data_IF_891435973433
#
_entry.id   IF_891435973433
#
_cell.length_a   1.000
_cell.length_b   1.000
_cell.length_c   1.000
_cell.angle_alpha   90.00
_cell.angle_beta   90.00
_cell.angle_gamma   90.00
#
_symmetry.space_group_name_H-M   'P 1'
#
loop_
_entity.id
_entity.type
_entity.pdbx_description
1 polymer ?
#
# COMPACT_ATOMS: atom_id res chain seq x y z
N UNK A 1 -10.12 -18.75 -11.26
CA UNK A 1 -10.52 -17.42 -12.36
C UNK A 1 -9.58 -16.83 -13.07
N UNK A 2 -9.25 -16.69 -14.06
CA UNK A 2 -8.49 -16.16 -14.95
C UNK A 2 -8.50 -14.54 -15.00
N UNK A 3 -7.83 -13.64 -13.90
CA UNK A 3 -8.18 -12.45 -13.84
C UNK A 3 -6.99 -12.05 -15.08
N UNK A 4 -7.67 -11.18 -15.73
CA UNK A 4 -6.81 -10.58 -16.89
C UNK A 4 -5.40 -9.98 -16.14
N UNK A 5 -4.54 -9.99 -17.59
CA UNK A 5 -3.62 -8.51 -16.73
C UNK A 5 -3.94 -6.76 -16.72
N UNK A 6 -4.21 -6.34 -15.77
CA UNK A 6 -4.00 -4.74 -15.57
C UNK A 6 -5.75 -4.70 -16.06
N UNK A 7 -6.61 -5.37 -15.26
CA UNK A 7 -8.37 -5.24 -15.18
C UNK A 7 -8.60 -3.60 -14.66
N UNK A 8 -9.34 -3.14 -16.33
CA UNK A 8 -9.95 -1.95 -16.20
C UNK A 8 -11.10 -1.94 -15.78
N UNK A 9 -11.35 -1.37 -14.59
CA UNK A 9 -12.04 -0.94 -13.06
C UNK A 9 -13.06 0.39 -14.03
N UNK A 10 -12.75 0.75 -14.65
CA UNK A 10 -13.37 2.17 -15.36
C UNK A 10 -12.75 3.16 -15.81
N UNK A 11 -13.45 4.35 -16.24
CA UNK A 11 -12.79 5.50 -17.08
C UNK A 11 -13.32 6.77 -16.13
N UNK A 12 -11.93 7.72 -16.36
CA UNK A 12 -12.35 8.75 -15.98
C UNK A 12 -13.31 9.73 -16.81
N UNK A 13 -14.25 10.42 -16.13
CA UNK A 13 -15.13 11.06 -16.53
C UNK A 13 -15.31 12.26 -16.15
N UNK A 14 -14.68 12.93 -14.79
CA UNK A 14 -14.37 14.18 -14.65
C UNK A 14 -13.08 14.52 -13.75
N UNK A 15 -12.31 14.98 -13.91
CA UNK A 15 -10.80 15.52 -13.04
C UNK A 15 -10.43 16.69 -12.62
N UNK A 16 -10.10 16.56 -11.71
CA UNK A 16 -9.39 17.71 -11.06
C UNK A 16 -7.85 17.71 -10.49
N UNK A 17 -7.38 18.90 -9.79
CA UNK A 17 -6.32 18.78 -9.38
C UNK A 17 -6.56 17.66 -7.85
N UNK A 18 -7.31 17.84 -6.86
CA UNK A 18 -7.93 17.18 -6.02
C UNK A 18 -8.59 16.50 -6.26
N UNK A 19 -9.11 16.22 -7.51
CA UNK A 19 -10.57 15.39 -7.21
C UNK A 19 -10.56 14.60 -8.66
N UNK A 20 -10.95 12.83 -8.96
CA UNK A 20 -10.90 12.37 -10.42
C UNK A 20 -12.10 11.91 -10.19
N UNK A 21 -13.28 11.70 -10.89
CA UNK A 21 -14.40 10.81 -11.14
C UNK A 21 -14.22 9.98 -12.25
N UNK A 22 -14.37 8.80 -11.37
CA UNK A 22 -14.48 7.37 -12.08
C UNK A 22 -16.16 6.87 -12.58
N UNK A 23 -16.49 6.33 -13.53
CA UNK A 23 -17.54 5.61 -13.59
C UNK A 23 -16.91 4.23 -13.84
N UNK A 24 -17.55 3.18 -12.85
CA UNK A 24 -17.13 2.09 -12.69
C UNK A 24 -17.63 1.36 -13.32
N UNK A 25 -16.64 0.31 -13.90
CA UNK A 25 -17.92 -0.76 -14.71
C UNK A 25 -18.27 -1.86 -13.97
N UNK A 26 -19.43 -2.52 -14.29
CA UNK A 26 -20.35 -2.99 -13.77
C UNK A 26 -19.80 -4.44 -12.73
N UNK A 27 -18.67 -4.84 -12.84
CA UNK A 27 -18.27 -6.21 -12.49
C UNK A 27 -16.87 -5.82 -11.57
N UNK A 28 -16.48 -4.81 -10.94
CA UNK A 28 -15.30 -4.73 -10.51
C UNK A 28 -15.85 -3.84 -8.94
N UNK A 29 -15.35 -4.57 -7.98
CA UNK A 29 -14.80 -4.41 -6.49
C UNK A 29 -14.08 -3.53 -6.17
N UNK A 30 -14.26 -2.61 -5.53
CA UNK A 30 -13.39 -1.11 -5.22
C UNK A 30 -13.63 -0.82 -3.92
N UNK A 31 -12.67 -0.84 -3.01
CA UNK A 31 -12.96 -0.20 -1.94
C UNK A 31 -12.12 1.27 -1.46
N UNK A 32 -13.04 1.61 -0.53
CA UNK A 32 -12.26 2.89 0.30
C UNK A 32 -11.37 2.28 0.62
N UNK A 33 -9.99 3.12 0.28
CA UNK A 33 -8.60 3.10 0.95
C UNK A 33 -7.55 2.88 -0.77
N UNK A 34 -8.49 1.75 -1.28
CA UNK A 34 -7.56 1.36 -2.59
C UNK A 34 -7.44 2.20 -3.29
N UNK A 35 -5.89 1.99 -3.91
CA UNK A 35 -4.85 2.66 -5.00
C UNK A 35 -4.87 2.13 -5.82
N UNK A 36 -5.83 3.18 -7.08
CA UNK A 36 -5.57 2.92 -8.59
C UNK A 36 -5.06 3.34 -9.33
N UNK A 37 -4.62 3.35 -10.46
CA UNK A 37 -3.49 3.78 -11.12
C UNK A 37 -4.39 3.80 -12.45
N UNK A 38 -3.70 5.07 -13.40
CA UNK A 38 -3.63 5.19 -14.70
C UNK A 38 -2.19 5.65 -15.32
N UNK A 39 -2.14 4.99 -16.64
CA UNK A 39 -0.82 4.99 -17.26
C UNK A 39 -0.93 6.11 -18.37
N UNK A 40 -0.64 7.44 -18.03
CA UNK A 40 -0.48 8.78 -18.67
C UNK A 40 0.65 8.62 -19.93
N UNK A 41 1.21 7.43 -19.74
CA UNK A 41 2.27 7.37 -20.81
C UNK A 41 3.05 6.18 -20.87
N UNK A 42 2.00 4.97 -21.28
CA UNK A 42 2.25 3.76 -21.01
C UNK A 42 3.29 3.45 -19.25
N UNK A 43 3.91 2.42 -19.32
CA UNK A 43 4.34 2.25 -18.13
C UNK A 43 5.46 3.42 -17.53
N UNK A 44 5.83 4.22 -18.80
CA UNK A 44 6.79 5.18 -18.51
C UNK A 44 6.61 6.37 -17.81
N UNK A 45 5.02 6.89 -17.83
CA UNK A 45 4.20 7.60 -16.82
C UNK A 45 3.26 7.35 -16.06
N UNK A 46 3.23 6.60 -14.61
CA UNK A 46 2.25 6.27 -14.44
C UNK A 46 1.40 7.36 -13.04
N UNK A 47 0.29 7.32 -12.89
CA UNK A 47 -0.68 8.06 -11.93
C UNK A 47 -0.86 7.23 -10.75
N UNK A 48 -0.54 7.37 -10.13
CA UNK A 48 -1.40 7.16 -8.81
C UNK A 48 -2.56 7.57 -7.99
N UNK A 49 -3.77 7.06 -7.85
CA UNK A 49 -4.69 7.61 -7.23
C UNK A 49 -5.30 6.68 -6.05
N UNK A 50 -5.66 7.13 -4.82
CA UNK A 50 -6.58 7.29 -3.60
C UNK A 50 -7.75 6.90 -3.77
N UNK A 51 -8.62 5.89 -3.93
CA UNK A 51 -9.88 6.08 -3.26
C UNK A 51 -10.64 6.42 -2.36
N UNK A 52 -11.26 7.50 -2.35
CA UNK A 52 -11.78 8.53 -1.15
C UNK A 52 -13.07 7.89 -0.71
N UNK A 53 -14.29 7.57 -1.89
CA UNK A 53 -15.39 7.27 -1.70
C UNK A 53 -16.16 6.18 -3.32
N UNK A 54 -16.85 5.65 -2.59
CA UNK A 54 -17.70 5.02 -3.42
C UNK A 54 -18.89 5.15 -3.72
N UNK A 55 -19.79 6.09 -4.55
CA UNK A 55 -20.89 6.30 -4.84
C UNK A 55 -21.61 5.36 -5.82
N UNK A 56 -22.92 5.03 -5.12
CA UNK A 56 -24.04 4.19 -6.35
C UNK A 56 -24.91 5.28 -6.12
N UNK A 57 -25.21 5.66 -7.93
CA UNK A 57 -26.14 6.84 -7.77
C UNK A 57 -27.16 5.79 -8.90
N UNK A 58 -28.59 6.34 -8.89
CA UNK A 58 -29.43 6.05 -9.77
C UNK A 58 -29.70 6.06 -11.01
N UNK A 59 -29.56 5.87 -12.44
CA UNK A 59 -29.32 6.07 -13.96
C UNK A 59 -30.36 7.29 -13.89
N UNK A 60 -30.10 8.32 -14.70
CA UNK A 60 -30.88 9.47 -15.10
C UNK A 60 -31.80 9.29 -15.42
N UNK A 61 -33.43 9.30 -14.44
CA UNK A 61 -34.66 9.08 -15.07
C UNK A 61 -34.93 7.50 -14.12
N UNK A 62 -34.43 7.19 -13.36
CA UNK A 62 -35.13 5.91 -12.50
C UNK A 62 -36.06 6.57 -11.33
N UNK A 63 -35.14 7.60 -10.85
CA UNK A 63 -35.75 8.19 -9.76
C UNK A 63 -37.47 8.72 -10.19
N UNK A 64 -37.41 9.10 -11.48
CA UNK A 64 -38.75 9.64 -11.75
C UNK A 64 -39.66 8.18 -11.83
N UNK A 65 -39.63 7.53 -12.39
CA UNK A 65 -40.17 5.46 -11.89
C UNK A 65 -40.40 5.49 -10.96
N UNK A 66 -39.31 5.76 -10.24
CA UNK A 66 -39.82 5.41 -8.75
C UNK A 66 -40.41 5.73 -7.53
N UNK A 67 -40.87 7.35 -8.13
CA UNK A 67 -41.48 8.13 -7.60
C UNK A 67 -43.13 7.79 -8.23
N UNK A 68 -43.29 6.60 -9.30
CA UNK A 68 -45.05 6.58 -9.91
C UNK A 68 -44.86 4.86 -9.42
N UNK A 69 -44.28 4.15 -8.44
CA UNK A 69 -44.92 3.06 -7.45
C UNK A 69 -45.87 3.04 -6.37
N UNK A 70 -46.61 2.75 -6.83
CA UNK A 70 -47.54 3.09 -5.40
C UNK A 70 -46.87 2.84 -3.78
N UNK A 71 -47.24 3.97 -2.76
CA UNK A 71 -47.10 3.32 -1.38
C UNK A 71 -47.47 2.27 -0.96
N UNK A 72 -46.93 1.21 -0.54
CA UNK A 72 -47.02 -0.30 0.11
C UNK A 72 -46.19 -1.27 -0.83
N UNK A 73 -46.03 -1.35 -2.02
CA UNK A 73 -45.13 -1.94 -2.76
C UNK A 73 -43.71 -1.61 -3.10
N UNK A 74 -43.30 -2.66 -2.32
CA UNK A 74 -41.17 -2.56 -2.68
C UNK A 74 -40.64 -3.11 -3.74
N UNK A 75 -40.04 -2.14 -4.43
CA UNK A 75 -39.71 -1.78 -5.93
C UNK A 75 -38.82 -3.19 -5.81
N UNK A 76 -38.97 -3.70 -6.58
CA UNK A 76 -38.38 -5.53 -7.02
C UNK A 76 -36.90 -5.09 -7.06
N UNK A 77 -36.14 -5.77 -6.19
CA UNK A 77 -34.76 -5.67 -5.85
C UNK A 77 -33.54 -5.60 -7.44
N UNK A 78 -34.47 -6.99 -8.04
CA UNK A 78 -34.13 -7.20 -9.34
C UNK A 78 -33.74 -5.81 -10.12
N UNK A 79 -35.03 -5.05 -10.43
CA UNK A 79 -34.98 -3.52 -11.16
C UNK A 79 -33.50 -2.73 -10.80
N UNK A 80 -33.58 -2.20 -9.44
CA UNK A 80 -33.10 -1.23 -8.55
C UNK A 80 -31.56 -2.00 -9.07
N UNK A 81 -31.22 -2.84 -8.63
CA UNK A 81 -29.58 -3.62 -8.79
C UNK A 81 -29.00 -3.46 -10.37
N UNK A 82 -29.80 -3.49 -10.93
CA UNK A 82 -29.50 -4.05 -12.77
C UNK A 82 -29.30 -2.38 -12.76
N UNK A 83 -29.55 -1.55 -12.40
CA UNK A 83 -29.50 0.15 -13.25
C UNK A 83 -28.21 0.87 -12.27
N UNK A 84 -28.06 0.36 -11.02
CA UNK A 84 -26.87 1.00 -10.20
C UNK A 84 -25.73 1.57 -11.48
N UNK A 85 -25.34 3.05 -11.20
CA UNK A 85 -24.27 3.68 -11.90
C UNK A 85 -23.17 3.71 -10.46
N UNK A 86 -22.03 3.34 -10.60
CA UNK A 86 -21.15 3.22 -9.48
C UNK A 86 -20.07 4.37 -10.11
N UNK A 87 -20.30 5.51 -9.13
CA UNK A 87 -19.15 6.57 -9.27
C UNK A 87 -17.79 6.12 -8.16
N UNK A 88 -16.93 6.20 -8.85
CA UNK A 88 -15.56 6.06 -7.80
C UNK A 88 -15.23 7.66 -7.76
N UNK A 89 -15.04 7.89 -6.52
CA UNK A 89 -14.59 9.58 -5.76
C UNK A 89 -12.88 8.75 -5.62
N UNK A 90 -11.47 9.83 -6.21
CA UNK A 90 -10.60 9.08 -5.97
C UNK A 90 -9.25 10.50 -5.83
N UNK A 91 -8.85 10.47 -5.71
CA UNK A 91 -7.64 11.96 -4.96
C UNK A 91 -6.15 11.37 -5.73
N UNK A 92 -5.85 12.42 -6.71
CA UNK A 92 -4.30 12.19 -7.27
C UNK A 92 -3.46 11.91 -6.10
N UNK A 93 -2.26 10.65 -5.96
CA UNK A 93 -1.39 10.79 -4.94
C UNK A 93 0.35 11.21 -5.11
N UNK A 94 0.48 10.58 -6.04
CA UNK A 94 1.63 10.83 -6.86
C UNK A 94 1.82 10.24 -8.40
N UNK A 95 2.85 11.01 -8.79
CA UNK A 95 3.36 10.42 -10.14
C UNK A 95 4.82 9.96 -10.59
N UNK A 96 4.71 8.36 -10.62
CA UNK A 96 5.74 7.72 -11.03
C UNK A 96 6.21 7.78 -12.38
N UNK A 97 7.53 8.83 -12.67
CA UNK A 97 8.13 8.59 -13.89
C UNK A 97 9.54 7.54 -13.66
N UNK A 98 9.48 7.07 -15.03
CA UNK A 98 10.39 6.29 -15.46
C UNK A 98 11.56 6.86 -16.21
N UNK A 99 12.68 7.42 -15.97
CA UNK A 99 13.49 8.31 -17.07
C UNK A 99 14.75 7.30 -17.10
N UNK A 100 16.21 7.75 -17.04
CA UNK A 100 17.30 7.23 -16.37
C UNK A 100 17.29 6.47 -14.96
N UNK A 101 16.61 8.04 -14.01
CA UNK A 101 16.08 7.21 -13.06
C UNK A 101 14.73 6.94 -12.63
N UNK A 102 13.88 6.42 -11.53
CA UNK A 102 12.87 6.40 -11.19
C UNK A 102 12.37 7.44 -10.44
N UNK A 103 11.69 8.12 -10.66
CA UNK A 103 10.93 9.20 -9.25
C UNK A 103 9.51 9.31 -9.23
N UNK A 104 9.65 9.62 -8.16
CA UNK A 104 8.66 9.93 -7.45
C UNK A 104 7.93 11.42 -7.39
N UNK A 105 6.62 11.93 -7.31
CA UNK A 105 6.78 13.05 -7.27
C UNK A 105 4.80 13.18 -6.92
N UNK A 106 5.07 14.42 -6.32
CA UNK A 106 3.55 15.16 -6.28
C UNK A 106 2.99 15.01 -7.56
N UNK A 107 1.49 15.20 -7.56
CA UNK A 107 0.90 14.99 -9.33
C UNK A 107 0.66 16.27 -9.04
N UNK A 108 0.92 17.45 -10.25
CA UNK A 108 1.14 18.53 -10.88
C UNK A 108 0.00 18.70 -11.75
N UNK A 109 -0.15 18.01 -12.42
CA UNK A 109 -1.43 18.17 -13.45
C UNK A 109 -2.37 16.91 -13.07
N UNK A 110 -3.81 17.48 -13.32
CA UNK A 110 -4.73 16.37 -13.56
C UNK A 110 -4.76 15.81 -14.18
N UNK A 111 -5.38 13.86 -14.26
CA UNK A 111 -5.56 12.93 -14.90
C UNK A 111 -6.04 13.83 -16.88
N UNK A 112 -6.46 13.11 -17.69
CA UNK A 112 -7.47 13.45 -18.51
C UNK A 112 -8.01 12.95 -18.42
N UNK A 113 -9.26 13.13 -18.63
CA UNK A 113 -10.37 12.51 -18.70
C UNK A 113 -10.70 11.32 -20.08
N UNK A 114 -11.59 10.79 -19.96
CA UNK A 114 -11.52 9.26 -20.78
C UNK A 114 -10.35 8.22 -20.58
N UNK A 115 -9.63 8.20 -20.01
CA UNK A 115 -8.41 7.21 -19.68
C UNK A 115 -9.00 6.46 -18.51
N UNK A 116 -8.40 4.76 -19.22
CA UNK A 116 -9.12 3.68 -18.11
C UNK A 116 -8.09 3.38 -17.19
N UNK A 117 -8.85 3.17 -16.22
CA UNK A 117 -8.26 2.84 -14.55
C UNK A 117 -8.14 1.66 -14.30
N UNK A 118 -7.21 1.62 -13.48
CA UNK A 118 -6.90 0.37 -12.73
C UNK A 118 -6.63 -0.10 -11.77
N UNK A 119 -6.90 -1.19 -10.93
CA UNK A 119 -7.13 -1.20 -9.83
C UNK A 119 -5.53 -1.87 -9.37
N UNK A 120 -4.87 -1.30 -8.35
CA UNK A 120 -2.99 -2.38 -8.07
C UNK A 120 -3.92 -3.51 -7.54
N UNK A 121 -3.07 -4.70 -8.33
CA UNK A 121 -3.25 -5.78 -7.16
C UNK A 121 -1.92 -6.73 -7.37
N UNK A 122 -1.72 -7.12 -6.30
CA UNK A 122 -0.39 -7.87 -5.86
C UNK A 122 -0.58 -9.66 -7.35
N UNK A 123 -1.61 -9.77 -7.73
CA UNK A 123 -1.76 -11.08 -8.67
C UNK A 123 -1.70 -10.87 -10.09
N UNK A 124 -1.32 -9.15 -10.25
CA UNK A 124 -0.89 -8.80 -11.68
C UNK A 124 0.34 -8.33 -11.76
N UNK A 125 1.06 -8.92 -12.84
CA UNK A 125 2.53 -8.36 -12.90
C UNK A 125 2.60 -6.95 -13.42
N UNK A 126 2.05 -6.49 -13.98
CA UNK A 126 1.91 -5.11 -14.54
C UNK A 126 2.06 -3.99 -12.98
N UNK A 127 1.16 -4.19 -12.00
CA UNK A 127 1.05 -3.98 -10.52
C UNK A 127 1.83 -3.87 -10.10
N UNK A 128 2.77 -5.21 -9.65
CA UNK A 128 3.76 -5.71 -8.80
C UNK A 128 5.15 -4.96 -9.60
N UNK A 129 5.25 -4.17 -10.93
CA UNK A 129 6.04 -3.52 -11.43
C UNK A 129 5.69 -2.35 -11.03
N UNK A 130 4.82 -1.75 -10.89
CA UNK A 130 4.23 -0.12 -10.58
C UNK A 130 4.94 -0.22 -9.51
N UNK A 131 4.32 -0.89 -8.35
CA UNK A 131 4.77 -1.25 -7.19
C UNK A 131 6.20 -0.82 -6.85
N UNK A 132 6.71 -1.47 -7.33
CA UNK A 132 8.43 -2.15 -6.87
C UNK A 132 9.35 -0.76 -7.83
N UNK A 133 8.52 -0.37 -8.66
CA UNK A 133 9.01 1.66 -9.17
C UNK A 133 8.80 2.38 -7.89
N UNK A 134 7.70 2.15 -7.58
CA UNK A 134 7.11 3.54 -6.38
C UNK A 134 8.23 3.21 -5.20
N UNK A 135 8.36 1.79 -4.70
CA UNK A 135 9.50 1.64 -3.96
C UNK A 135 10.61 2.20 -4.01
N UNK A 136 11.09 1.93 -5.06
CA UNK A 136 12.62 2.05 -5.28
C UNK A 136 12.50 3.62 -5.39
N UNK A 137 11.59 4.35 -6.03
CA UNK A 137 11.96 6.24 -6.09
C UNK A 137 11.45 6.63 -4.79
N UNK A 138 10.98 6.29 -3.78
CA UNK A 138 11.10 6.92 -2.57
C UNK A 138 12.26 6.75 -1.86
N UNK A 139 12.71 5.97 -2.21
CA UNK A 139 14.19 5.59 -1.41
C UNK A 139 15.16 6.73 -1.82
N UNK A 140 15.61 7.86 -1.52
CA UNK A 140 16.36 8.93 -1.99
C UNK A 140 17.58 8.47 -1.82
N UNK A 141 18.36 7.41 -0.84
CA UNK A 141 19.50 6.96 -1.06
C UNK A 141 19.84 5.40 -1.33
N UNK A 142 20.36 4.88 -2.14
CA UNK A 142 21.00 4.07 -2.27
C UNK A 142 22.24 3.46 -1.66
N UNK A 143 21.88 3.58 0.40
CA UNK A 143 23.01 3.49 0.88
C UNK A 143 23.13 1.93 1.14
N UNK A 144 23.77 1.08 1.35
CA UNK A 144 24.23 -0.68 2.22
C UNK A 144 23.38 -0.12 3.70
N UNK A 145 23.27 1.04 4.20
CA UNK A 145 22.83 0.99 5.66
C UNK A 145 21.87 1.39 5.20
N UNK A 146 20.42 0.94 4.85
CA UNK A 146 19.47 1.09 4.58
C UNK A 146 18.68 -0.17 5.32
N UNK A 147 17.82 -0.05 6.13
CA UNK A 147 17.23 -1.62 6.29
C UNK A 147 15.78 -1.19 6.12
N UNK A 148 14.87 -2.62 5.60
CA UNK A 148 13.33 -2.47 5.67
C UNK A 148 12.17 -2.29 6.83
N UNK A 149 12.11 -1.38 6.48
CA UNK A 149 10.42 -1.00 7.33
C UNK A 149 9.17 -1.24 7.19
N UNK A 150 9.06 -1.49 6.39
CA UNK A 150 7.47 -1.91 5.78
C UNK A 150 7.73 -2.19 4.59
N UNK A 151 6.53 -2.82 3.96
CA UNK A 151 5.92 -3.01 2.73
C UNK A 151 4.42 -2.43 2.07
N UNK A 152 4.89 -2.02 0.73
CA UNK A 152 3.78 -1.50 0.23
C UNK A 152 2.64 -2.11 -0.10
N UNK A 153 1.41 -1.51 0.15
CA UNK A 153 0.20 -2.19 0.04
C UNK A 153 -0.74 -1.45 -0.63
N UNK A 154 -1.84 -1.74 -1.48
CA UNK A 154 -2.80 -1.27 -2.26
C UNK A 154 -4.16 -0.32 -1.65
N UNK A 155 -3.96 -0.79 -0.43
CA UNK A 155 -5.47 -0.53 0.18
C UNK A 155 -5.54 -0.97 1.45
N UNK A 156 -6.64 -1.40 2.02
CA UNK A 156 -7.17 -1.94 3.51
C UNK A 156 -7.13 -3.81 2.94
N UNK A 157 -6.63 -3.68 3.73
CA UNK A 157 -6.59 -5.40 3.93
C UNK A 157 -7.02 -6.61 4.98
N UNK A 158 -7.63 -6.64 5.27
CA UNK A 158 -8.82 -6.64 6.63
C UNK A 158 -8.66 -8.49 6.51
N UNK A 159 -8.62 -9.46 5.31
CA UNK A 159 -9.37 -10.61 5.21
C UNK A 159 -7.28 -11.55 5.16
N UNK A 160 -7.21 -12.65 4.98
CA UNK A 160 -6.40 -13.15 4.71
C UNK A 160 -6.09 -13.08 3.02
N UNK A 161 -7.24 -13.10 2.33
CA UNK A 161 -7.41 -13.03 0.89
C UNK A 161 -6.93 -11.63 0.48
N UNK A 162 -7.37 -10.49 1.27
CA UNK A 162 -7.26 -9.40 0.55
C UNK A 162 -5.70 -9.01 1.48
N UNK A 163 -5.06 -9.45 2.36
CA UNK A 163 -3.49 -9.58 2.38
C UNK A 163 -2.75 -9.86 1.05
N UNK A 164 -3.22 -10.89 0.97
CA UNK A 164 -2.52 -11.76 -0.85
C UNK A 164 -2.36 -10.84 -1.92
N UNK A 165 -4.12 -10.58 -1.81
CA UNK A 165 -3.87 -9.22 -2.95
C UNK A 165 -3.21 -8.06 -3.13
N UNK A 166 -3.48 -7.38 -1.85
CA UNK A 166 -2.97 -6.27 -1.49
C UNK A 166 -1.41 -5.93 -0.97
N UNK A 167 -0.50 -6.90 -0.77
CA UNK A 167 0.34 -6.69 -0.26
C UNK A 167 1.34 -6.73 -1.00
N UNK A 168 1.86 -6.12 -1.46
CA UNK A 168 3.41 -6.16 -2.66
C UNK A 168 4.93 -6.42 -1.99
N UNK A 169 4.92 -8.04 -1.39
CA UNK A 169 6.28 -8.13 -0.49
C UNK A 169 8.24 -7.55 -0.92
N UNK A 170 7.53 -7.78 -2.04
CA UNK A 170 8.71 -7.55 -3.30
C UNK A 170 9.05 -5.87 -2.97
N UNK A 171 8.18 -4.79 -2.92
CA UNK A 171 7.97 -3.65 -2.87
C UNK A 171 8.10 -2.74 -1.38
N UNK A 172 9.41 -2.75 -1.10
CA UNK A 172 9.80 -2.56 0.17
C UNK A 172 9.86 -1.09 0.57
N UNK A 173 9.48 -0.50 2.00
CA UNK A 173 9.80 0.89 2.40
C UNK A 173 10.99 0.61 2.77
N UNK A 174 12.08 1.00 2.48
CA UNK A 174 13.64 1.05 3.16
C UNK A 174 13.60 2.28 3.74
N UNK A 175 14.80 2.13 5.12
CA UNK A 175 14.70 3.53 5.68
C UNK A 175 16.49 3.59 6.12
N UNK A 176 17.19 4.69 6.34
CA UNK A 176 18.50 4.75 6.72
C UNK A 176 18.87 5.16 8.06
N UNK A 177 18.48 4.34 8.82
CA UNK A 177 18.15 4.31 10.33
C UNK A 177 19.08 5.41 10.74
N UNK A 178 20.45 5.23 10.63
CA UNK A 178 21.63 6.23 10.86
C UNK A 178 21.13 7.70 10.47
N UNK A 179 20.42 8.05 9.67
CA UNK A 179 20.19 9.18 8.99
C UNK A 179 19.20 9.42 9.72
N UNK A 180 17.85 8.77 10.26
CA UNK A 180 16.60 9.11 11.51
C UNK A 180 16.99 9.27 12.70
N UNK A 181 17.95 8.38 13.04
CA UNK A 181 18.07 8.76 14.59
C UNK A 181 18.37 9.91 15.24
N UNK A 182 18.99 11.05 14.47
CA UNK A 182 19.35 12.32 15.11
C UNK A 182 17.91 12.73 14.89
N UNK A 183 16.81 12.60 14.18
CA UNK A 183 15.83 13.64 13.91
C UNK A 183 15.00 12.32 14.84
N UNK A 184 13.79 13.08 16.15
CA UNK A 184 13.02 12.77 17.01
C UNK A 184 11.69 11.99 16.12
N UNK A 185 11.55 10.55 16.44
CA UNK A 185 10.60 9.94 15.17
C UNK A 185 9.54 9.88 16.42
N UNK A 186 8.43 9.95 16.46
CA UNK A 186 6.72 9.70 16.77
C UNK A 186 6.34 8.71 16.21
N UNK A 187 5.78 7.95 16.78
CA UNK A 187 5.06 6.56 16.62
C UNK A 187 3.47 6.44 17.37
N UNK A 188 2.66 7.34 16.55
CA UNK A 188 1.31 7.59 17.29
C UNK A 188 0.17 6.59 16.30
N UNK A 189 -0.50 6.27 17.31
CA UNK A 189 -2.05 5.32 16.72
C UNK A 189 -2.86 4.84 17.64
N UNK A 190 -3.94 4.66 17.79
CA UNK A 190 -5.25 4.00 18.22
C UNK A 190 -4.59 2.56 18.99
N UNK A 191 -5.15 1.99 20.23
CA UNK A 191 -4.95 0.81 20.86
C UNK A 191 -5.32 -0.26 19.60
N UNK A 192 -4.33 -0.92 19.73
CA UNK A 192 -4.24 -2.34 18.21
C UNK A 192 -4.13 -1.84 17.33
N UNK A 193 -3.37 -0.45 17.10
CA UNK A 193 -2.87 -0.06 15.95
C UNK A 193 -1.27 -0.74 15.41
N UNK A 194 -0.51 -1.40 16.51
CA UNK A 194 0.57 -1.75 16.16
C UNK A 194 1.92 -1.44 16.32
N UNK A 195 1.48 -0.20 16.93
CA UNK A 195 2.59 0.82 18.03
C UNK A 195 3.92 -0.24 18.16
N UNK A 196 3.61 -0.76 19.36
CA UNK A 196 4.83 -2.15 19.58
C UNK A 196 4.90 -2.74 18.78
N UNK A 197 4.47 -3.33 18.10
CA UNK A 197 5.04 -4.18 17.09
C UNK A 197 5.65 -3.75 15.69
N UNK A 198 5.19 -2.06 15.28
CA UNK A 198 6.28 -1.35 14.79
C UNK A 198 7.44 -0.91 15.12
N UNK A 199 7.85 -0.74 16.62
CA UNK A 199 8.88 -0.66 16.74
C UNK A 199 9.84 -1.98 17.22
N UNK A 200 9.27 -2.80 17.63
CA UNK A 200 10.24 -4.00 17.70
C UNK A 200 10.80 -4.60 15.98
N UNK A 201 9.39 -4.39 15.58
CA UNK A 201 10.43 -4.52 13.68
C UNK A 201 11.13 -4.02 13.53
N UNK A 202 11.04 -2.47 13.26
CA UNK A 202 12.30 -1.63 13.04
C UNK A 202 13.61 -2.31 14.12
N UNK A 203 13.23 -2.28 15.41
CA UNK A 203 14.71 -2.70 15.57
C UNK A 203 15.33 -4.21 15.29
N UNK A 204 14.59 -4.96 15.44
CA UNK A 204 14.65 -6.08 14.56
C UNK A 204 15.56 -6.36 12.97
N UNK A 205 15.22 -5.65 12.28
CA UNK A 205 15.54 -4.93 10.65
C UNK A 205 16.71 -4.39 10.99
N UNK A 206 17.22 -3.51 11.94
CA UNK A 206 17.98 -2.58 12.42
C UNK A 206 19.18 -4.01 12.66
N UNK A 207 19.02 -5.17 13.50
CA UNK A 207 19.76 -5.93 14.36
C UNK A 207 19.92 -6.83 13.22
N UNK A 208 19.12 -7.20 11.96
CA UNK A 208 19.78 -7.71 10.84
C UNK A 208 20.51 -7.27 9.88
N UNK A 209 20.27 -6.58 9.50
CA UNK A 209 20.91 -5.41 8.25
C UNK A 209 21.86 -4.06 8.52
N UNK A 210 21.65 -3.54 9.65
CA UNK A 210 23.10 -2.43 10.01
C UNK A 210 24.24 -2.87 9.91
N UNK A 211 25.07 -1.98 9.45
CA UNK A 211 26.62 -2.35 9.80
C UNK A 211 26.95 -1.65 10.64
N UNK A 212 26.62 -0.94 11.67
CA UNK A 212 26.75 -0.08 12.47
C UNK A 212 26.40 -0.42 13.73
N UNK A 213 27.37 -0.86 15.29
CA UNK A 213 25.56 -0.19 16.21
C UNK A 213 25.53 0.28 16.99
N UNK A 214 23.95 -0.18 17.78
CA UNK A 214 23.67 1.36 17.79
C UNK A 214 22.85 0.95 19.27
N UNK A 215 22.86 1.56 19.97
CA UNK A 215 22.24 1.20 21.85
C UNK A 215 20.73 1.49 21.68
N UNK A 216 20.38 0.85 22.16
CA UNK A 216 18.62 0.80 22.53
C UNK A 216 18.01 0.81 23.83
N UNK A 217 17.85 1.80 24.56
CA UNK A 217 17.43 2.22 26.07
C UNK A 217 15.74 2.06 25.53
N UNK A 218 15.12 0.87 26.43
CA UNK A 218 13.57 1.12 26.35
C UNK A 218 12.57 0.95 27.58
N UNK A 219 12.11 2.34 27.62
CA UNK A 219 11.39 2.18 28.88
C UNK A 219 9.98 1.61 29.05
N UNK A 220 9.83 0.58 28.91
CA UNK A 220 9.06 -0.53 28.54
C UNK A 220 8.06 -0.55 30.30
N UNK A 221 6.98 0.49 30.06
CA UNK A 221 5.60 0.31 31.28
C UNK A 221 4.98 -0.50 31.61
N UNK A 222 4.64 -1.23 30.11
CA UNK A 222 3.78 -2.78 30.19
C UNK A 222 4.94 -3.79 30.03
N UNK A 223 6.03 -3.90 29.78
CA UNK A 223 6.64 -4.77 29.33
C UNK A 223 6.39 -6.10 28.56
N UNK A 224 6.02 -5.02 27.14
CA UNK A 224 6.27 -5.82 26.12
C UNK A 224 7.17 -6.18 25.86
N UNK A 225 8.31 -5.35 25.49
CA UNK A 225 10.20 -5.82 25.03
C UNK A 225 10.08 -6.62 25.63
N UNK A 226 9.97 -6.57 27.06
CA UNK A 226 11.17 -7.75 27.94
C UNK A 226 10.58 -9.11 27.94
N UNK A 227 9.76 -9.53 27.26
CA UNK A 227 10.13 -11.19 27.13
C UNK A 227 10.34 -11.66 26.68
N UNK A 228 11.08 -12.91 26.91
CA UNK A 228 11.66 -13.78 26.85
C UNK A 228 11.11 -15.22 26.73
N UNK A 229 10.86 -16.25 25.82
CA UNK A 229 10.08 -17.54 25.96
C UNK A 229 11.15 -18.56 25.58
N UNK A 230 11.32 -19.49 26.56
CA UNK A 230 11.88 -20.82 26.21
C UNK A 230 10.86 -22.02 25.83
N UNK A 231 9.60 -21.72 25.54
CA UNK A 231 8.36 -22.22 24.44
C UNK A 231 8.84 -22.10 22.67
N UNK A 232 7.53 -22.87 22.50
CA UNK A 232 7.56 -22.64 20.87
C UNK A 232 7.42 -21.72 20.13
N UNK A 233 6.72 -20.39 21.50
CA UNK A 233 6.88 -19.34 20.89
C UNK A 233 7.76 -18.46 20.70
N UNK A 234 8.17 -18.04 19.93
CA UNK A 234 8.99 -16.81 19.70
C UNK A 234 8.23 -15.41 20.09
N UNK A 235 9.14 -14.73 21.60
CA UNK A 235 8.99 -13.67 21.72
C UNK A 235 10.26 -12.44 20.89
N UNK A 236 9.61 -11.28 21.52
CA UNK A 236 10.64 -10.01 20.59
C UNK A 236 12.39 -10.48 20.66
N UNK A 237 12.38 -10.78 22.47
CA UNK A 237 14.02 -10.73 22.59
C UNK A 237 14.66 -11.88 22.29
N UNK A 238 13.79 -13.13 21.59
CA UNK A 238 14.46 -13.85 21.06
C UNK A 238 14.30 -13.82 19.55
N UNK A 239 13.28 -13.13 19.13
CA UNK A 239 13.68 -12.81 17.20
C UNK A 239 14.66 -11.68 17.55
N UNK A 240 15.19 -10.66 18.11
CA UNK A 240 15.75 -9.96 18.23
C UNK A 240 17.47 -10.92 18.51
N UNK A 241 17.48 -11.65 19.61
CA UNK A 241 18.81 -11.95 19.17
C UNK A 241 19.41 -12.81 18.16
N UNK A 242 18.33 -14.04 17.81
CA UNK A 242 18.39 -14.66 16.38
C UNK A 242 19.07 -13.35 15.53
N UNK A 243 18.36 -12.45 15.13
CA UNK A 243 18.92 -11.45 14.72
C UNK A 243 19.95 -10.62 13.93
N UNK A 244 20.45 -10.88 15.76
CA UNK A 244 22.03 -10.12 15.80
C UNK A 244 22.93 -11.28 15.64
N UNK A 245 22.59 -12.56 15.80
CA UNK A 245 23.38 -14.05 15.61
C UNK A 245 23.56 -13.78 14.08
N UNK A 246 22.51 -13.62 13.38
CA UNK A 246 22.35 -13.95 11.43
C UNK A 246 23.27 -12.96 11.29
N UNK A 247 23.41 -11.47 11.45
CA UNK A 247 24.18 -10.44 10.89
C UNK A 247 25.87 -10.97 11.42
N UNK A 248 26.33 -10.96 12.46
CA UNK A 248 27.34 -11.53 13.08
C UNK A 248 28.16 -12.46 11.79
N UNK A 249 27.35 -13.61 11.81
CA UNK A 249 27.75 -14.62 10.79
C UNK A 249 28.12 -14.67 9.29
N UNK A 250 27.17 -13.41 9.13
CA UNK A 250 26.81 -13.01 7.74
C UNK A 250 28.64 -11.82 7.47
N UNK A 251 28.80 -11.06 8.30
CA UNK A 251 30.06 -10.17 8.70
C UNK A 251 31.49 -11.33 8.21
N UNK A 252 31.61 -12.33 9.41
CA UNK A 252 32.36 -13.02 9.23
C UNK A 252 32.12 -14.00 8.16
N UNK A 253 31.18 -14.75 7.10
CA UNK A 253 31.44 -15.04 5.77
C UNK A 253 31.98 -13.94 5.18
N UNK A 254 31.86 -12.74 5.25
CA UNK A 254 32.35 -11.67 3.96
C UNK A 254 33.99 -11.15 4.33
N UNK A 255 34.07 -11.90 5.99
CA UNK A 255 36.02 -11.73 5.98
C UNK A 255 36.61 -12.86 5.74
N UNK A 256 35.98 -13.91 5.32
CA UNK A 256 36.76 -15.53 4.76
C UNK A 256 37.13 -15.21 3.81
N UNK A 257 39.02 -15.26 3.54
CA UNK A 257 39.69 -14.91 2.32
C UNK A 257 38.84 -16.14 1.29
N UNK A 258 38.83 -15.88 0.66
CA UNK A 258 39.27 -16.75 -0.86
C UNK A 258 40.14 -17.21 -1.37
N UNK A 259 40.71 -18.46 -0.20
CA UNK A 259 42.08 -19.71 -0.83
C UNK A 259 41.81 -20.20 -1.80
#
# INVERSE_FOLDING_TARGET
MVFKMGAIIGRIFSSSRDQVLISASEKTSVNVGDILYVKINGLNRVLLLHVEDVVSKLPTGVSRTLGLIPSGIEPSGSIIETSREETIVAKPLFSLIRGKEVSVTRVTAPPPVNMPVHILSNEDEESRKIMEFFSKGIVFETAETTIPFGVLRSGTASTTMERERKYFETAKITVNIETLIPKHILVSGQTGAGKTTSVMGLIVNWALHASKPIGWLIIDRHGEYGKYSTGLEETFLNKLSKALEVNENEEESFRAPIT
#
